data_IF_828080649893
#
_entry.id   IF_828080649893
#
_cell.length_a   1.000
_cell.length_b   1.000
_cell.length_c   1.000
_cell.angle_alpha   90.00
_cell.angle_beta   90.00
_cell.angle_gamma   90.00
#
_symmetry.space_group_name_H-M   'P 1'
#
loop_
_entity.id
_entity.type
_entity.pdbx_description
1 polymer ?
#
# COMPACT_ATOMS: atom_id res chain seq x y z
N UNK A 1 -23.05 4.63 22.65
CA UNK A 1 -22.23 5.22 23.21
C UNK A 1 -21.93 3.85 24.53
N UNK A 2 -23.25 3.80 25.60
CA UNK A 2 -23.31 2.62 26.28
C UNK A 2 -22.27 1.73 26.32
N UNK A 3 -22.53 0.58 24.79
CA UNK A 3 -22.35 -0.75 24.74
C UNK A 3 -20.71 -0.45 24.13
N UNK A 4 -20.31 0.59 23.19
CA UNK A 4 -18.79 0.75 22.67
C UNK A 4 -18.17 1.08 24.24
N UNK A 5 -18.45 1.42 25.31
CA UNK A 5 -17.84 1.90 26.75
C UNK A 5 -16.89 0.38 27.49
N UNK A 6 -18.05 -0.59 27.07
CA UNK A 6 -17.25 -1.70 27.45
C UNK A 6 -17.18 -2.81 27.15
N UNK A 7 -15.67 -4.12 27.41
CA UNK A 7 -15.77 -4.92 26.08
C UNK A 7 -16.42 -5.92 26.40
N UNK A 8 -17.02 -6.11 27.85
CA UNK A 8 -18.16 -7.32 28.27
C UNK A 8 -19.37 -6.85 27.02
N UNK A 9 -19.63 -5.34 27.41
CA UNK A 9 -21.01 -5.16 26.06
C UNK A 9 -21.02 -4.92 24.62
N UNK A 10 -19.32 -5.11 24.47
CA UNK A 10 -19.40 -5.38 22.87
C UNK A 10 -19.02 -7.12 22.43
N UNK A 11 -18.73 -7.55 23.77
CA UNK A 11 -18.81 -9.23 23.36
C UNK A 11 -20.12 -9.87 23.09
N UNK A 12 -21.29 -9.07 24.06
CA UNK A 12 -22.65 -9.34 24.00
C UNK A 12 -22.92 -9.45 22.43
N UNK A 13 -22.53 -8.38 21.75
CA UNK A 13 -23.24 -8.20 20.25
C UNK A 13 -22.08 -8.01 19.30
N UNK A 14 -21.05 -8.87 19.68
CA UNK A 14 -20.27 -9.02 18.29
C UNK A 14 -20.46 -10.44 17.30
N UNK A 15 -20.68 -10.12 16.13
CA UNK A 15 -20.89 -11.90 15.14
C UNK A 15 -19.49 -12.70 15.63
N UNK A 16 -20.43 -14.21 14.76
CA UNK A 16 -19.12 -14.91 15.01
C UNK A 16 -18.49 -14.31 13.83
N UNK A 17 -16.69 -14.88 13.64
CA UNK A 17 -16.23 -14.13 12.41
C UNK A 17 -17.09 -14.52 10.83
N UNK A 18 -16.91 -15.25 11.05
CA UNK A 18 -17.52 -16.26 9.80
C UNK A 18 -19.11 -15.92 9.12
N UNK A 19 -20.04 -15.35 10.26
CA UNK A 19 -21.02 -14.55 10.05
C UNK A 19 -20.74 -13.11 9.77
N UNK A 20 -19.82 -12.58 9.92
CA UNK A 20 -19.96 -11.47 9.78
C UNK A 20 -19.06 -11.40 8.17
N UNK A 21 -18.20 -12.59 7.90
CA UNK A 21 -17.46 -12.30 6.46
C UNK A 21 -18.50 -12.78 5.65
N UNK A 22 -19.52 -13.78 5.66
CA UNK A 22 -20.23 -14.00 4.97
C UNK A 22 -21.35 -12.68 4.56
N UNK A 23 -21.94 -12.23 5.28
CA UNK A 23 -22.62 -10.51 4.82
C UNK A 23 -21.83 -9.59 4.13
N UNK A 24 -20.08 -9.59 5.15
CA UNK A 24 -19.86 -8.40 4.68
C UNK A 24 -18.79 -8.63 3.36
N UNK A 25 -18.89 -9.79 2.64
CA UNK A 25 -18.28 -10.06 1.28
C UNK A 25 -19.86 -9.35 0.05
N UNK A 26 -21.35 -9.60 0.59
CA UNK A 26 -22.10 -9.22 -0.03
C UNK A 26 -22.05 -8.04 -0.26
N UNK A 27 -21.80 -7.33 1.26
CA UNK A 27 -22.00 -5.56 1.42
C UNK A 27 -21.06 -5.33 0.17
N UNK A 28 -19.48 -5.91 0.41
CA UNK A 28 -18.08 -5.22 -0.64
C UNK A 28 -18.89 -5.12 -2.14
N UNK A 29 -19.75 -6.48 -2.04
CA UNK A 29 -20.08 -6.73 -3.78
C UNK A 29 -21.44 -5.81 -4.08
N UNK A 30 -22.18 -5.31 -3.20
CA UNK A 30 -23.33 -3.98 -3.26
C UNK A 30 -23.41 -3.29 -4.46
N UNK A 31 -21.83 -2.71 -4.65
CA UNK A 31 -21.76 -1.56 -5.75
C UNK A 31 -22.17 -1.93 -7.26
N UNK A 32 -21.74 -3.21 -7.44
CA UNK A 32 -22.23 -3.69 -8.85
C UNK A 32 -23.01 -5.11 -8.60
N UNK A 33 -24.25 -4.66 -9.02
CA UNK A 33 -25.19 -5.89 -9.20
C UNK A 33 -24.68 -7.19 -9.74
N UNK A 34 -24.20 -7.39 -10.79
CA UNK A 34 -23.51 -8.60 -11.12
C UNK A 34 -22.70 -9.59 -10.23
N UNK A 35 -21.61 -8.50 -9.59
CA UNK A 35 -21.05 -9.44 -8.64
C UNK A 35 -21.70 -9.58 -6.89
N UNK A 36 -22.59 -8.91 -7.17
CA UNK A 36 -23.38 -9.29 -5.35
C UNK A 36 -24.32 -10.51 -5.83
N UNK A 37 -25.14 -10.79 -7.33
CA UNK A 37 -25.92 -11.86 -7.62
C UNK A 37 -24.54 -12.84 -7.51
N UNK A 38 -23.82 -12.60 -7.89
CA UNK A 38 -22.57 -14.20 -8.12
C UNK A 38 -21.86 -14.39 -6.76
N UNK A 39 -21.81 -13.35 -5.84
CA UNK A 39 -21.81 -13.09 -4.40
C UNK A 39 -22.44 -14.08 -3.43
N UNK A 40 -23.74 -13.83 -3.79
CA UNK A 40 -25.02 -14.36 -2.74
C UNK A 40 -25.25 -15.98 -3.44
N UNK A 41 -25.49 -16.11 -4.71
CA UNK A 41 -25.40 -17.62 -5.24
C UNK A 41 -23.94 -18.24 -4.69
N UNK A 42 -22.88 -17.69 -4.94
CA UNK A 42 -21.71 -18.75 -4.09
C UNK A 42 -21.23 -19.13 -2.56
N UNK A 43 -22.09 -17.83 -1.89
CA UNK A 43 -22.40 -18.52 -0.58
C UNK A 43 -23.63 -18.52 0.04
N UNK A 44 -24.72 -19.04 -0.77
CA UNK A 44 -26.24 -19.47 -0.88
C UNK A 44 -26.25 -20.20 0.60
N UNK A 45 -25.82 -21.26 0.54
CA UNK A 45 -25.91 -22.56 1.95
C UNK A 45 -25.66 -22.25 2.84
N UNK A 46 -24.41 -21.21 3.03
CA UNK A 46 -23.92 -20.66 4.45
C UNK A 46 -25.11 -19.65 4.72
N UNK A 47 -25.16 -18.82 3.92
CA UNK A 47 -25.95 -17.68 4.59
C UNK A 47 -27.67 -18.07 4.95
N UNK A 48 -28.32 -18.67 4.43
CA UNK A 48 -29.31 -19.85 4.63
C UNK A 48 -29.14 -20.34 6.03
N UNK A 49 -28.03 -21.01 6.26
CA UNK A 49 -27.93 -21.83 7.43
C UNK A 49 -27.80 -20.37 8.51
N UNK A 50 -26.82 -19.53 8.36
CA UNK A 50 -27.40 -18.37 9.15
C UNK A 50 -28.33 -17.55 9.53
N UNK A 51 -28.94 -17.37 8.08
CA UNK A 51 -30.75 -16.66 8.60
C UNK A 51 -31.33 -17.93 8.76
N UNK A 52 -31.54 -18.73 9.30
CA UNK A 52 -32.03 -19.86 9.95
C UNK A 52 -31.78 -19.79 11.83
N UNK A 53 -30.52 -19.24 11.72
CA UNK A 53 -29.87 -19.32 13.20
C UNK A 53 -30.55 -17.86 13.70
N UNK A 54 -30.67 -16.64 13.03
CA UNK A 54 -30.79 -15.24 13.92
C UNK A 54 -32.41 -15.58 13.80
N UNK A 55 -33.33 -16.05 12.76
CA UNK A 55 -35.03 -16.26 12.73
C UNK A 55 -35.55 -16.60 14.18
N UNK A 56 -34.57 -17.17 14.96
CA UNK A 56 -34.81 -17.24 16.26
C UNK A 56 -34.36 -16.62 17.01
N UNK A 57 -33.65 -15.84 16.98
CA UNK A 57 -33.25 -14.83 17.92
C UNK A 57 -34.28 -13.99 18.97
N UNK A 58 -34.47 -14.32 20.05
CA UNK A 58 -35.26 -13.72 20.64
C UNK A 58 -35.01 -12.15 21.42
N UNK A 59 -33.81 -11.59 20.81
CA UNK A 59 -33.42 -10.18 21.74
C UNK A 59 -34.15 -9.27 21.04
N UNK A 60 -34.55 -8.13 21.98
CA UNK A 60 -35.30 -7.01 21.08
C UNK A 60 -34.87 -5.66 21.19
N UNK A 61 -33.16 -5.76 21.54
CA UNK A 61 -32.65 -4.58 20.80
C UNK A 61 -32.11 -4.24 19.48
N UNK A 62 -31.72 -3.07 19.80
CA UNK A 62 -31.61 -2.54 18.33
C UNK A 62 -30.53 -3.24 17.42
N UNK A 63 -29.38 -3.43 17.99
CA UNK A 63 -28.30 -4.12 17.32
C UNK A 63 -28.91 -5.83 16.70
N UNK A 64 -29.43 -6.57 17.58
CA UNK A 64 -30.34 -7.32 17.27
C UNK A 64 -31.19 -7.19 16.43
N UNK A 65 -32.20 -6.47 16.08
CA UNK A 65 -32.67 -6.33 15.54
C UNK A 65 -32.15 -6.22 14.24
N UNK A 66 -31.61 -5.28 13.87
CA UNK A 66 -30.51 -4.93 12.67
C UNK A 66 -30.40 -6.08 12.11
N UNK A 67 -29.56 -6.95 13.12
CA UNK A 67 -29.14 -8.42 12.86
C UNK A 67 -30.63 -9.52 12.05
N UNK A 68 -31.20 -9.67 12.51
CA UNK A 68 -32.13 -10.86 12.05
C UNK A 68 -32.86 -10.04 11.02
N UNK A 69 -32.87 -8.21 10.71
CA UNK A 69 -33.41 -7.88 9.59
C UNK A 69 -32.11 -8.35 8.15
N UNK A 70 -31.26 -8.47 8.58
CA UNK A 70 -30.09 -8.21 7.76
C UNK A 70 -29.99 -9.56 7.00
N UNK A 71 -30.11 -10.70 7.73
CA UNK A 71 -30.26 -12.44 7.81
C UNK A 71 -31.76 -12.31 6.70
N UNK A 72 -33.17 -11.83 7.45
CA UNK A 72 -34.04 -11.84 7.27
C UNK A 72 -34.36 -11.28 5.84
N UNK A 73 -33.68 -10.85 5.20
CA UNK A 73 -33.43 -10.36 3.83
C UNK A 73 -32.81 -11.13 2.66
N UNK A 74 -31.77 -11.74 3.38
CA UNK A 74 -31.19 -12.26 2.63
C UNK A 74 -31.77 -13.67 2.14
N UNK A 75 -32.36 -14.32 3.29
CA UNK A 75 -34.02 -15.24 2.81
C UNK A 75 -34.72 -15.37 2.17
N UNK A 76 -35.75 -13.94 2.52
CA UNK A 76 -36.57 -13.24 1.43
C UNK A 76 -36.16 -13.44 -0.10
N UNK A 77 -34.62 -12.96 0.18
CA UNK A 77 -34.21 -13.11 -1.48
C UNK A 77 -34.29 -14.19 -2.08
N UNK A 78 -33.59 -15.29 -1.59
CA UNK A 78 -33.54 -16.80 -1.92
C UNK A 78 -35.07 -17.05 -1.96
N UNK A 79 -35.90 -16.87 -1.31
CA UNK A 79 -37.54 -17.67 -1.50
C UNK A 79 -38.02 -16.51 -2.84
N UNK A 80 -37.17 -15.34 -3.73
CA UNK A 80 -38.17 -14.47 -4.55
C UNK A 80 -39.20 -13.82 -4.12
N UNK A 81 -39.26 -12.80 -2.84
CA UNK A 81 -39.72 -12.14 -2.20
C UNK A 81 -38.96 -10.66 -2.61
N UNK A 82 -37.64 -10.84 -2.06
CA UNK A 82 -36.68 -9.54 -2.05
C UNK A 82 -36.27 -9.38 -3.33
N UNK A 83 -35.61 -8.72 -3.30
CA UNK A 83 -34.69 -8.11 -4.63
C UNK A 83 -33.08 -7.64 -4.02
N UNK A 84 -32.03 -7.14 -4.78
CA UNK A 84 -31.01 -6.99 -4.78
C UNK A 84 -30.69 -5.37 -3.95
N UNK A 85 -31.70 -4.46 -4.17
CA UNK A 85 -31.67 -3.55 -3.53
C UNK A 85 -32.28 -3.80 -2.16
N UNK A 86 -33.06 -4.56 -2.01
CA UNK A 86 -33.40 -5.21 -0.25
C UNK A 86 -32.85 -5.47 0.65
N UNK A 87 -32.29 -6.24 -0.29
CA UNK A 87 -30.93 -6.59 0.90
C UNK A 87 -29.63 -5.79 0.96
N UNK A 88 -29.30 -4.99 0.13
CA UNK A 88 -28.43 -3.56 0.50
C UNK A 88 -28.77 -2.83 1.08
N UNK A 89 -30.11 -2.41 1.28
CA UNK A 89 -30.98 -1.64 2.00
C UNK A 89 -30.80 -2.27 3.81
N UNK A 90 -30.37 -3.70 3.97
CA UNK A 90 -31.29 -4.18 5.11
C UNK A 90 -29.48 -4.40 5.80
N UNK A 91 -28.62 -5.17 4.96
CA UNK A 91 -27.41 -5.84 5.26
C UNK A 91 -26.50 -3.87 5.53
N UNK A 92 -26.59 -3.34 5.49
CA UNK A 92 -25.82 -2.11 5.31
C UNK A 92 -25.56 -1.41 6.80
N UNK A 93 -27.05 -1.22 7.40
CA UNK A 93 -26.66 -0.79 8.93
C UNK A 93 -26.48 -2.47 10.08
N UNK A 94 -26.90 -3.44 10.00
CA UNK A 94 -26.05 -4.26 10.44
C UNK A 94 -24.29 -4.47 10.29
N UNK A 95 -23.82 -4.52 9.37
CA UNK A 95 -22.67 -4.62 9.15
C UNK A 95 -21.67 -3.12 9.07
N UNK A 96 -22.50 -2.09 9.48
CA UNK A 96 -21.71 -1.09 9.81
C UNK A 96 -22.02 -1.18 11.73
N UNK A 97 -22.84 -1.33 12.23
CA UNK A 97 -22.38 -2.09 13.54
C UNK A 97 -21.65 -2.88 14.01
N UNK A 98 -21.46 -4.02 13.06
CA UNK A 98 -20.30 -5.03 13.70
C UNK A 98 -18.97 -4.34 13.21
N UNK A 99 -18.70 -3.64 12.43
CA UNK A 99 -17.71 -2.96 12.37
C UNK A 99 -17.29 -1.72 13.11
N UNK A 100 -18.11 -1.00 13.66
CA UNK A 100 -17.90 0.23 14.71
C UNK A 100 -17.84 -0.95 16.56
N UNK A 101 -18.74 -2.47 16.86
CA UNK A 101 -18.15 -3.00 17.81
C UNK A 101 -16.74 -3.75 17.53
N UNK A 102 -16.26 -4.02 16.24
CA UNK A 102 -15.07 -4.79 16.27
C UNK A 102 -14.30 -4.01 16.42
N UNK A 103 -14.17 -2.65 15.94
CA UNK A 103 -13.14 -1.66 16.58
C UNK A 103 -13.36 -0.93 17.63
N UNK A 104 -14.07 -0.89 18.33
CA UNK A 104 -14.31 -0.73 20.00
C UNK A 104 -13.68 -1.88 20.37
N UNK A 105 -14.06 -3.12 20.44
CA UNK A 105 -13.37 -4.36 20.93
C UNK A 105 -11.85 -4.21 20.47
N UNK A 106 -11.12 -4.13 19.31
CA UNK A 106 -9.89 -3.61 18.83
C UNK A 106 -9.11 -2.59 20.29
N UNK A 107 -9.97 -1.54 20.61
CA UNK A 107 -9.56 -0.64 21.51
C UNK A 107 -9.11 -1.31 22.97
N UNK A 108 -10.29 -2.21 23.38
CA UNK A 108 -9.95 -2.41 24.58
C UNK A 108 -9.33 -3.87 24.38
N UNK A 109 -8.71 -4.50 23.63
CA UNK A 109 -8.16 -5.59 23.71
C UNK A 109 -6.80 -5.26 23.61
N UNK A 110 -6.69 -4.22 22.99
CA UNK A 110 -4.94 -4.03 23.14
C UNK A 110 -4.94 -2.87 24.24
N UNK A 111 -5.89 -2.38 25.05
CA UNK A 111 -5.56 -1.83 26.31
C UNK A 111 -5.43 -0.85 25.77
N UNK A 112 -5.86 0.24 25.07
CA UNK A 112 -5.96 1.29 24.46
C UNK A 112 -6.85 2.35 25.41
N UNK A 113 -6.12 3.54 26.04
CA UNK A 113 -7.03 4.08 27.30
C UNK A 113 -7.79 5.24 25.99
N UNK A 114 -9.43 4.88 26.12
CA UNK A 114 -10.05 6.17 25.62
C UNK A 114 -10.13 7.25 26.32
N UNK A 115 -10.11 8.34 25.81
CA UNK A 115 -10.36 9.54 26.53
C UNK A 115 -11.80 9.57 26.67
N UNK A 116 -12.58 9.70 25.46
CA UNK A 116 -13.96 10.09 25.82
C UNK A 116 -14.40 9.54 24.36
N UNK A 117 -15.67 9.27 24.09
CA UNK A 117 -16.69 8.88 23.29
C UNK A 117 -17.56 10.43 22.23
N UNK A 118 -17.16 10.67 21.35
CA UNK A 118 -18.35 11.86 20.31
C UNK A 118 -18.71 11.32 19.29
N UNK A 119 -20.26 11.81 19.28
CA UNK A 119 -20.84 11.71 18.38
C UNK A 119 -21.00 12.79 16.68
N UNK A 120 -19.89 12.93 16.35
CA UNK A 120 -19.93 13.82 14.98
C UNK A 120 -19.74 13.25 13.84
N UNK A 121 -20.69 13.07 13.24
CA UNK A 121 -20.45 12.07 11.64
C UNK A 121 -19.99 10.27 12.06
N UNK A 122 -20.90 10.45 13.13
CA UNK A 122 -20.72 8.83 13.57
C UNK A 122 -20.25 8.67 14.73
N UNK A 123 -20.22 7.62 14.87
CA UNK A 123 -19.31 7.67 16.90
C UNK A 123 -17.81 7.31 16.74
N UNK A 124 -17.24 8.02 17.29
CA UNK A 124 -15.73 8.51 17.38
C UNK A 124 -15.08 8.30 18.42
N UNK A 125 -14.12 7.43 18.91
CA UNK A 125 -13.36 7.32 20.25
C UNK A 125 -11.90 7.87 20.05
N UNK A 126 -11.77 8.93 21.01
CA UNK A 126 -10.54 9.96 20.56
C UNK A 126 -9.86 9.11 22.07
N UNK A 127 -8.94 8.45 21.55
CA UNK A 127 -7.93 7.01 22.06
C UNK A 127 -6.36 8.14 21.98
N UNK A 128 -5.97 8.12 23.61
CA UNK A 128 -4.12 8.00 24.20
C UNK A 128 -3.80 6.90 23.24
N UNK A 129 -3.23 7.15 22.22
CA UNK A 129 -2.48 6.20 21.42
C UNK A 129 -1.12 6.69 21.49
N UNK A 130 0.21 5.70 21.73
CA UNK A 130 1.99 5.78 21.09
C UNK A 130 1.83 5.72 20.15
N UNK A 131 2.51 6.71 19.55
CA UNK A 131 2.83 6.58 18.13
C UNK A 131 4.59 5.26 18.78
N UNK A 132 4.05 4.07 17.34
CA UNK A 132 4.89 3.01 17.57
C UNK A 132 5.80 3.52 17.92
N UNK A 133 6.86 4.25 17.11
CA UNK A 133 8.31 4.66 17.60
C UNK A 133 8.36 5.25 19.29
N UNK A 134 7.37 5.68 19.68
CA UNK A 134 7.88 6.03 20.56
C UNK A 134 7.38 4.95 21.97
N UNK A 135 7.07 3.62 21.62
CA UNK A 135 6.22 2.75 22.64
C UNK A 135 7.98 2.23 22.17
N UNK A 136 8.56 1.83 21.15
CA UNK A 136 9.86 1.32 21.13
C UNK A 136 10.56 1.79 21.51
N UNK A 137 10.87 2.94 21.82
CA UNK A 137 11.62 3.72 22.25
C UNK A 137 11.64 3.74 23.97
N UNK A 138 10.56 3.45 24.79
CA UNK A 138 9.97 3.23 26.10
C UNK A 138 10.72 2.29 26.21
N UNK A 139 10.28 0.97 25.58
CA UNK A 139 10.83 -0.55 26.03
C UNK A 139 12.17 -0.79 26.02
N UNK A 140 13.13 -0.25 24.56
CA UNK A 140 14.19 -0.57 24.28
C UNK A 140 15.00 0.55 25.16
N UNK A 141 14.50 1.67 25.81
CA UNK A 141 15.33 2.67 26.79
C UNK A 141 15.06 2.17 28.08
N UNK A 142 14.17 1.12 28.34
CA UNK A 142 14.55 0.96 29.60
C UNK A 142 14.78 -0.29 30.30
N UNK A 143 15.34 -0.53 31.39
CA UNK A 143 16.14 -1.98 31.95
C UNK A 143 14.96 -2.80 31.59
N UNK A 144 14.84 -4.49 31.14
CA UNK A 144 16.46 -4.66 31.29
C UNK A 144 17.40 -4.28 29.88
N UNK A 145 16.58 -3.89 29.44
CA UNK A 145 17.31 -3.16 27.36
C UNK A 145 18.13 -2.20 27.72
N UNK A 146 17.97 -1.26 28.35
CA UNK A 146 19.09 -0.15 28.47
C UNK A 146 19.71 0.91 27.11
N UNK A 147 18.97 0.88 26.02
CA UNK A 147 19.37 1.41 25.31
C UNK A 147 19.42 2.73 25.02
N UNK A 148 20.27 3.94 24.82
CA UNK A 148 20.55 5.34 24.28
C UNK A 148 20.02 5.11 22.59
N UNK A 149 18.66 5.81 22.30
CA UNK A 149 18.48 6.06 21.18
C UNK A 149 18.35 6.89 20.38
N UNK A 150 18.45 7.32 19.27
CA UNK A 150 18.19 8.05 18.22
C UNK A 150 17.41 7.83 17.07
N UNK A 151 16.88 8.82 16.40
CA UNK A 151 15.69 8.59 15.26
C UNK A 151 16.02 9.97 14.60
N UNK A 152 15.67 9.83 13.01
CA UNK A 152 14.87 10.80 12.12
C UNK A 152 14.74 10.33 10.97
N UNK A 153 14.51 11.39 10.01
CA UNK A 153 14.11 11.00 8.58
C UNK A 153 15.50 11.43 8.05
N UNK A 154 15.47 10.26 7.18
CA UNK A 154 17.03 10.65 6.22
C UNK A 154 16.76 10.13 4.98
N UNK A 155 17.47 11.24 3.89
CA UNK A 155 17.02 11.10 2.43
C UNK A 155 18.39 10.33 1.90
N UNK A 156 17.81 9.26 1.44
CA UNK A 156 18.95 8.54 0.79
C UNK A 156 20.12 9.37 -0.29
N UNK A 157 19.92 10.55 -0.90
CA UNK A 157 20.57 10.84 -1.75
C UNK A 157 21.79 11.65 -1.07
N UNK A 158 21.64 12.59 0.08
CA UNK A 158 22.58 12.71 1.44
C UNK A 158 23.57 11.85 1.32
N UNK A 159 23.25 10.43 1.10
CA UNK A 159 24.17 9.69 1.11
C UNK A 159 24.56 9.22 -0.14
N UNK A 160 25.10 9.54 -0.57
CA UNK A 160 25.26 9.78 -2.63
C UNK A 160 24.68 8.56 -3.52
N UNK A 161 23.15 8.40 -3.16
CA UNK A 161 22.62 7.28 -3.63
C UNK A 161 21.86 8.51 -4.93
N UNK A 162 21.75 7.88 -6.20
CA UNK A 162 21.04 8.77 -6.71
C UNK A 162 19.60 8.69 -7.16
N UNK A 163 19.06 8.83 -5.78
CA UNK A 163 17.93 8.60 -5.47
C UNK A 163 17.29 9.35 -4.43
N UNK A 164 16.44 10.36 -4.29
CA UNK A 164 15.50 10.98 -3.24
C UNK A 164 14.80 9.76 -2.76
N UNK A 165 15.04 9.45 -2.00
CA UNK A 165 13.98 8.46 -0.64
C UNK A 165 14.50 8.48 0.66
N UNK A 166 13.12 9.07 1.25
CA UNK A 166 13.30 9.36 2.64
C UNK A 166 12.89 7.81 3.44
N UNK A 167 13.78 7.98 4.43
CA UNK A 167 13.50 6.66 5.64
C UNK A 167 13.44 7.09 7.01
N UNK A 168 12.89 7.01 7.46
CA UNK A 168 13.07 6.51 9.25
C UNK A 168 13.69 5.53 9.33
N UNK A 169 14.63 6.14 10.21
CA UNK A 169 16.36 5.15 11.01
C UNK A 169 16.16 5.64 12.63
N UNK A 170 16.39 4.37 12.87
CA UNK A 170 16.18 4.19 13.99
C UNK A 170 18.07 3.89 14.46
N UNK A 171 18.58 4.52 15.51
CA UNK A 171 20.44 3.53 15.53
C UNK A 171 19.55 4.05 16.98
N UNK A 172 20.44 2.69 17.77
CA UNK A 172 20.40 2.71 19.42
C UNK A 172 21.98 2.04 19.57
N UNK A 173 22.65 2.00 20.84
CA UNK A 173 23.61 1.61 21.53
C UNK A 173 23.12 1.11 23.05
N UNK A 174 24.17 0.03 23.29
CA UNK A 174 23.57 -0.21 24.87
C UNK A 174 24.32 1.29 25.49
N UNK A 175 23.88 1.37 26.65
CA UNK A 175 24.20 2.48 27.69
C UNK A 175 25.79 2.04 28.44
N UNK A 176 25.95 0.82 28.95
CA UNK A 176 27.02 0.18 28.97
C UNK A 176 28.36 0.28 28.30
N UNK A 177 27.88 0.65 26.83
CA UNK A 177 28.79 1.35 25.92
C UNK A 177 29.17 2.99 25.47
N UNK A 178 27.71 3.10 25.54
CA UNK A 178 28.18 5.17 25.67
C UNK A 178 26.51 5.38 25.65
N UNK A 179 26.30 6.51 26.28
CA UNK A 179 25.30 7.12 26.95
C UNK A 179 24.70 7.91 26.00
N UNK A 180 24.93 7.68 24.42
CA UNK A 180 24.42 8.66 23.49
C UNK A 180 25.03 7.82 22.12
N UNK A 181 23.83 8.07 20.80
CA UNK A 181 24.51 7.59 19.37
C UNK A 181 24.13 8.76 18.80
N UNK A 182 24.82 9.02 17.39
CA UNK A 182 24.42 9.89 16.29
C UNK A 182 24.20 8.84 15.19
N UNK A 183 23.32 9.96 14.33
CA UNK A 183 22.45 9.36 13.22
C UNK A 183 23.95 9.49 12.13
N UNK A 184 24.56 8.64 11.38
CA UNK A 184 25.39 9.67 10.41
C UNK A 184 24.89 10.78 9.62
N UNK A 185 25.52 11.40 9.14
CA UNK A 185 25.64 12.81 8.33
C UNK A 185 25.92 12.86 6.72
N UNK A 186 25.11 12.81 6.40
CA UNK A 186 25.02 13.07 5.20
C UNK A 186 26.51 13.76 4.68
N UNK A 187 27.15 13.73 3.04
CA UNK A 187 28.08 14.29 2.31
C UNK A 187 27.25 14.72 1.17
N UNK A 188 26.34 14.97 1.18
CA UNK A 188 25.97 15.18 -0.18
C UNK A 188 24.53 16.36 0.49
N UNK A 189 24.36 17.22 -0.66
CA UNK A 189 23.23 18.20 -0.55
C UNK A 189 22.31 18.52 -1.87
N UNK A 190 21.68 18.92 -1.59
CA UNK A 190 20.21 19.56 -2.81
C UNK A 190 21.39 19.36 -4.29
N UNK A 191 22.15 20.54 -4.14
CA UNK A 191 23.37 21.29 -4.84
C UNK A 191 24.70 20.23 -5.96
N UNK A 192 24.50 19.15 -5.10
CA UNK A 192 25.25 18.57 -5.38
C UNK A 192 25.36 16.65 -5.29
N UNK A 193 23.27 16.44 -5.14
CA UNK A 193 23.10 14.95 -5.14
C UNK A 193 23.73 14.75 -6.95
N UNK A 194 24.05 12.92 -6.27
CA UNK A 194 24.11 12.43 -7.38
C UNK A 194 22.72 11.78 -8.28
N UNK A 195 23.19 11.82 -10.03
CA UNK A 195 22.07 11.94 -10.39
C UNK A 195 21.32 10.35 -11.15
N UNK A 196 20.41 10.18 -12.01
CA UNK A 196 20.56 9.32 -12.79
C UNK A 196 21.68 8.83 -14.08
N UNK A 197 21.92 10.42 -14.22
CA UNK A 197 23.04 10.32 -15.32
C UNK A 197 24.54 9.58 -14.82
N UNK A 198 25.22 9.64 -13.63
CA UNK A 198 25.98 9.27 -12.68
C UNK A 198 25.97 7.54 -12.39
N UNK A 199 24.28 7.29 -12.50
CA UNK A 199 24.17 5.91 -12.51
C UNK A 199 24.38 4.78 -13.59
N UNK A 200 23.36 5.39 -14.60
CA UNK A 200 23.39 4.54 -15.63
C UNK A 200 23.86 4.74 -17.31
N UNK A 201 24.17 6.20 -17.33
CA UNK A 201 24.73 6.71 -18.25
C UNK A 201 25.63 5.94 -19.61
N UNK A 202 26.36 5.36 -18.42
CA UNK A 202 27.45 4.58 -19.10
C UNK A 202 26.63 3.00 -19.67
N UNK A 203 25.48 3.09 -19.72
CA UNK A 203 24.77 1.62 -19.96
C UNK A 203 23.63 1.77 -21.43
N UNK A 204 23.58 3.52 -22.02
CA UNK A 204 22.39 4.12 -22.59
C UNK A 204 22.96 3.13 -24.02
N UNK A 205 24.52 2.88 -24.47
CA UNK A 205 24.58 2.44 -25.77
C UNK A 205 24.73 0.75 -25.63
N UNK A 206 24.49 -0.27 -24.70
CA UNK A 206 24.44 -1.27 -24.31
C UNK A 206 22.68 -1.98 -24.34
N UNK A 207 22.54 -2.91 -25.53
CA UNK A 207 21.30 -2.98 -25.89
C UNK A 207 20.54 -4.34 -24.13
N UNK A 208 19.89 -3.83 -23.95
CA UNK A 208 19.28 -5.02 -23.00
C UNK A 208 18.62 -6.29 -23.56
N UNK A 209 18.33 -7.16 -23.14
CA UNK A 209 18.27 -8.80 -23.14
C UNK A 209 16.66 -8.63 -22.66
N UNK A 210 15.47 -9.04 -23.54
CA UNK A 210 14.16 -9.50 -23.22
C UNK A 210 14.14 -10.97 -22.37
N UNK A 211 14.39 -12.09 -22.53
CA UNK A 211 14.24 -13.08 -21.92
C UNK A 211 15.99 -13.49 -20.42
N UNK A 212 15.44 -14.09 -19.55
CA UNK A 212 16.94 -14.48 -18.61
C UNK A 212 17.11 -15.40 -19.11
N UNK A 213 16.94 -16.28 -19.91
CA UNK A 213 17.49 -17.68 -20.60
C UNK A 213 18.43 -16.52 -21.65
N UNK A 214 18.64 -15.58 -22.18
CA UNK A 214 19.56 -14.40 -22.95
C UNK A 214 20.18 -13.97 -22.20
N UNK A 215 20.47 -13.31 -20.92
CA UNK A 215 21.45 -12.98 -19.95
C UNK A 215 22.64 -13.54 -19.57
N UNK A 216 23.40 -14.01 -20.92
CA UNK A 216 24.50 -14.95 -20.45
C UNK A 216 26.13 -13.72 -19.89
N UNK A 217 25.48 -12.70 -20.12
CA UNK A 217 26.42 -11.63 -19.60
C UNK A 217 26.91 -10.95 -20.87
N UNK A 218 26.52 -9.40 -20.71
CA UNK A 218 27.43 -8.73 -21.80
C UNK A 218 28.58 -8.24 -21.50
N UNK A 219 30.03 -7.92 -22.39
CA UNK A 219 31.11 -7.46 -21.84
C UNK A 219 30.71 -6.00 -21.84
N UNK A 220 31.40 -5.55 -20.64
CA UNK A 220 31.42 -3.66 -20.81
C UNK A 220 32.65 -3.56 -21.67
N UNK A 221 32.29 -2.52 -22.50
CA UNK A 221 33.64 -2.02 -22.98
C UNK A 221 34.51 -0.37 -22.38
N UNK A 222 35.86 -0.27 -22.54
CA UNK A 222 36.26 0.52 -22.29
C UNK A 222 35.23 2.08 -22.22
N UNK A 223 35.04 2.59 -21.23
CA UNK A 223 33.85 4.06 -21.17
C UNK A 223 35.06 5.21 -21.08
N UNK A 224 35.05 6.19 -21.47
CA UNK A 224 35.87 7.09 -21.31
C UNK A 224 34.98 8.33 -20.73
N UNK A 225 34.26 8.08 -20.54
CA UNK A 225 32.84 9.25 -19.57
C UNK A 225 32.51 8.72 -18.73
N UNK A 226 32.67 8.05 -17.59
CA UNK A 226 32.25 7.60 -17.12
C UNK A 226 32.24 8.25 -15.03
N UNK A 227 31.22 8.37 -14.73
CA UNK A 227 31.01 9.16 -13.65
C UNK A 227 31.40 7.87 -12.13
N UNK A 228 32.05 8.79 -11.37
CA UNK A 228 33.00 7.83 -10.33
C UNK A 228 31.54 7.38 -9.60
N UNK A 229 30.04 7.14 -9.51
CA UNK A 229 29.48 6.39 -9.05
C UNK A 229 29.50 5.10 -10.08
N UNK A 230 29.27 5.44 -11.60
CA UNK A 230 29.36 4.74 -12.52
C UNK A 230 30.20 3.49 -12.33
N UNK A 231 31.93 4.03 -12.00
CA UNK A 231 33.35 3.29 -12.02
C UNK A 231 32.75 2.66 -10.85
N UNK A 232 32.18 2.70 -9.37
CA UNK A 232 32.02 1.97 -8.19
C UNK A 232 30.66 0.90 -8.59
N UNK A 233 29.83 1.30 -9.56
CA UNK A 233 28.69 0.64 -9.79
C UNK A 233 28.78 -0.45 -10.57
N UNK A 234 30.24 -0.91 -11.64
CA UNK A 234 31.06 -1.14 -12.52
C UNK A 234 31.55 -2.80 -11.13
N UNK A 235 31.35 -3.55 -10.95
CA UNK A 235 32.25 -4.15 -9.79
C UNK A 235 32.36 -5.68 -10.85
N UNK A 236 32.07 -5.63 -11.97
CA UNK A 236 32.59 -6.67 -12.90
C UNK A 236 32.93 -6.08 -14.64
N UNK A 237 33.54 -7.34 -15.59
CA UNK A 237 33.88 -6.37 -16.59
C UNK A 237 32.67 -7.19 -17.69
N UNK A 238 31.99 -7.78 -16.81
CA UNK A 238 30.76 -8.30 -17.19
C UNK A 238 28.95 -7.79 -17.08
N UNK A 239 28.30 -6.76 -17.66
CA UNK A 239 27.03 -6.99 -17.57
C UNK A 239 26.23 -7.97 -17.29
N UNK A 240 25.70 -8.06 -16.32
CA UNK A 240 24.18 -8.81 -16.20
C UNK A 240 23.04 -8.15 -15.32
N UNK A 241 22.30 -8.85 -15.76
CA UNK A 241 20.21 -8.35 -15.34
C UNK A 241 20.06 -6.86 -15.94
N UNK A 242 20.38 -6.71 -17.33
CA UNK A 242 20.14 -6.17 -17.87
C UNK A 242 18.78 -6.20 -19.21
N UNK A 243 17.85 -6.59 -17.96
CA UNK A 243 17.28 -7.20 -19.23
C UNK A 243 15.78 -6.06 -18.86
N UNK A 244 14.49 -6.12 -19.99
CA UNK A 244 13.62 -5.18 -20.16
C UNK A 244 12.14 -6.61 -20.43
N UNK A 245 11.41 -6.09 -20.07
CA UNK A 245 9.83 -6.89 -20.98
C UNK A 245 9.85 -5.96 -21.85
N UNK A 246 8.78 -7.42 -22.80
CA UNK A 246 8.12 -6.49 -23.92
C UNK A 246 7.70 -5.38 -23.48
N UNK A 247 7.48 -4.68 -24.46
CA UNK A 247 6.41 -3.38 -24.02
C UNK A 247 5.34 -3.33 -25.39
N UNK A 248 4.42 -3.42 -25.03
CA UNK A 248 2.78 -3.03 -25.82
C UNK A 248 3.17 -2.18 -26.78
N UNK A 249 2.75 -1.89 -27.58
CA UNK A 249 2.52 -0.50 -28.91
C UNK A 249 1.99 0.66 -28.21
N UNK A 250 0.80 0.45 -27.84
CA UNK A 250 0.36 1.60 -27.13
C UNK A 250 1.15 2.13 -25.68
N UNK A 251 1.75 1.25 -24.61
CA UNK A 251 3.08 1.72 -24.00
C UNK A 251 4.21 2.37 -24.78
N UNK A 252 4.27 2.32 -26.01
CA UNK A 252 5.71 2.50 -26.83
C UNK A 252 5.49 4.05 -27.25
N UNK A 253 3.99 4.08 -27.47
CA UNK A 253 3.61 5.36 -28.14
C UNK A 253 3.77 6.14 -26.83
N UNK A 254 3.38 6.11 -25.70
CA UNK A 254 3.56 6.97 -24.73
C UNK A 254 4.56 7.18 -24.03
N UNK A 255 5.61 6.20 -24.36
CA UNK A 255 7.05 6.54 -23.94
C UNK A 255 8.02 7.39 -24.81
N UNK A 256 7.27 7.13 -26.62
CA UNK A 256 7.97 8.30 -27.28
C UNK A 256 6.94 9.65 -26.69
N UNK A 257 6.06 9.99 -26.55
CA UNK A 257 5.51 11.14 -26.43
C UNK A 257 6.08 11.97 -25.14
N UNK A 258 6.62 11.03 -23.93
CA UNK A 258 7.10 11.73 -22.85
C UNK A 258 8.61 12.06 -22.96
N UNK A 259 8.71 13.40 -22.60
CA UNK A 259 10.04 14.09 -21.95
C UNK A 259 10.73 14.10 -20.72
N UNK A 260 12.27 14.17 -20.77
CA UNK A 260 12.49 13.79 -19.12
C UNK A 260 11.47 14.65 -18.23
N UNK A 261 11.91 13.91 -16.98
CA UNK A 261 11.02 14.41 -15.37
C UNK A 261 9.32 14.59 -16.29
N UNK A 262 8.73 13.91 -17.39
CA UNK A 262 7.15 13.97 -17.21
C UNK A 262 7.23 12.33 -16.68
N UNK A 263 5.71 12.13 -16.23
CA UNK A 263 5.12 11.22 -16.22
C UNK A 263 3.60 10.94 -17.03
N UNK A 264 2.99 10.10 -16.73
CA UNK A 264 1.75 9.27 -17.25
C UNK A 264 0.40 10.68 -17.37
N UNK A 265 0.46 11.89 -16.30
CA UNK A 265 -0.05 13.32 -16.09
C UNK A 265 -0.13 13.97 -17.46
N UNK A 266 1.36 14.13 -17.77
CA UNK A 266 1.82 14.89 -18.86
C UNK A 266 1.25 14.57 -20.34
N UNK A 267 0.60 13.18 -20.67
CA UNK A 267 0.07 12.87 -21.93
C UNK A 267 -0.99 13.39 -22.15
N UNK A 268 -0.94 13.73 -23.82
CA UNK A 268 -2.34 13.75 -24.25
C UNK A 268 -3.85 12.91 -23.90
N UNK A 269 -4.71 13.60 -23.56
CA UNK A 269 -5.65 12.39 -23.76
C UNK A 269 -6.22 11.36 -24.32
N UNK A 270 -5.96 11.65 -25.69
CA UNK A 270 -5.83 10.61 -26.72
C UNK A 270 -5.07 9.11 -26.33
N UNK A 271 -4.03 9.65 -25.38
CA UNK A 271 -3.07 8.61 -24.56
C UNK A 271 -3.44 8.19 -23.59
N UNK A 272 -4.01 8.71 -22.74
CA UNK A 272 -4.64 8.02 -21.37
C UNK A 272 -5.79 7.25 -21.44
N UNK A 273 -6.43 6.71 -22.65
CA UNK A 273 -7.68 5.61 -22.52
C UNK A 273 -7.01 4.69 -22.30
N UNK A 274 -8.28 3.70 -21.80
CA UNK A 274 -8.35 2.40 -21.81
C UNK A 274 -7.35 1.84 -20.74
N UNK A 275 -6.60 2.74 -19.96
CA UNK A 275 -5.33 2.44 -18.90
C UNK A 275 -6.24 1.86 -17.40
N UNK A 276 -6.61 3.23 -17.18
CA UNK A 276 -7.36 3.40 -15.27
C UNK A 276 -8.81 3.95 -15.45
N UNK A 277 -9.52 3.60 -14.38
CA UNK A 277 -10.94 3.50 -13.83
C UNK A 277 -11.25 4.93 -13.60
N UNK A 278 -9.94 5.55 -12.92
CA UNK A 278 -10.13 6.64 -12.62
C UNK A 278 -8.31 7.32 -12.58
N UNK A 279 -8.51 8.06 -13.54
CA UNK A 279 -7.43 8.95 -14.04
C UNK A 279 -6.44 10.13 -13.20
N UNK A 280 -7.47 10.39 -12.16
CA UNK A 280 -7.10 11.42 -10.91
C UNK A 280 -6.78 10.80 -9.84
N UNK A 281 -6.61 9.17 -10.08
CA UNK A 281 -5.90 8.68 -8.98
C UNK A 281 -4.57 8.01 -9.03
N UNK A 282 -4.36 7.96 -10.71
CA UNK A 282 -2.98 7.31 -10.82
C UNK A 282 -1.77 8.33 -10.44
N UNK A 283 -0.93 7.06 -9.90
CA UNK A 283 0.24 7.65 -9.35
C UNK A 283 1.32 8.29 -9.63
N UNK A 284 2.46 9.17 -9.46
CA UNK A 284 2.76 10.37 -10.47
C UNK A 284 4.11 9.35 -10.83
N UNK A 285 4.58 8.41 -10.58
CA UNK A 285 5.64 7.36 -10.74
C UNK A 285 5.24 6.74 -11.90
N UNK A 286 3.77 6.17 -12.47
CA UNK A 286 3.23 5.94 -13.45
C UNK A 286 3.98 6.45 -14.75
N UNK A 287 4.30 5.47 -15.56
CA UNK A 287 4.96 5.75 -17.32
C UNK A 287 6.04 6.95 -16.85
N UNK A 288 7.21 7.38 -15.30
CA UNK A 288 8.00 8.26 -15.12
C UNK A 288 9.18 8.08 -16.07
N UNK A 289 9.14 9.00 -17.02
CA UNK A 289 10.56 9.16 -17.86
C UNK A 289 11.45 9.70 -16.80
N UNK A 290 12.62 9.04 -16.42
CA UNK A 290 13.72 9.31 -15.57
C UNK A 290 14.16 10.93 -16.32
N UNK A 291 15.01 11.43 -15.23
CA UNK A 291 15.20 13.08 -15.83
C UNK A 291 17.29 12.46 -15.44
N UNK A 292 17.93 12.65 -16.34
CA UNK A 292 19.09 12.25 -16.58
C UNK A 292 19.80 13.38 -15.16
N UNK A 293 19.61 14.68 -15.08
CA UNK A 293 20.19 15.67 -14.16
C UNK A 293 19.57 15.57 -13.14
N UNK A 294 18.59 14.74 -12.89
CA UNK A 294 17.86 14.87 -10.96
C UNK A 294 18.20 13.39 -10.81
N UNK A 295 18.17 13.09 -9.00
CA UNK A 295 18.30 11.83 -8.85
C UNK A 295 16.31 11.33 -8.71
N UNK A 296 16.68 10.20 -8.97
CA UNK A 296 15.50 9.53 -9.03
C UNK A 296 14.58 9.66 -8.03
N UNK A 297 13.00 8.85 -7.90
CA UNK A 297 12.03 9.20 -6.83
C UNK A 297 12.97 7.39 -6.60
N UNK A 298 11.70 7.26 -5.60
CA UNK A 298 11.76 6.18 -4.77
C UNK A 298 11.42 5.29 -5.35
N UNK A 299 12.10 3.99 -6.20
CA UNK A 299 11.51 2.89 -7.08
C UNK A 299 11.10 1.45 -6.51
N UNK A 300 9.78 1.62 -6.77
CA UNK A 300 8.42 0.86 -6.68
C UNK A 300 8.88 -0.34 -7.64
N UNK A 301 7.61 -0.66 -8.27
CA UNK A 301 7.58 -1.60 -8.79
C UNK A 301 8.05 -1.27 -10.11
N UNK A 302 9.17 -1.46 -10.84
CA UNK A 302 9.60 -0.34 -12.60
C UNK A 302 8.77 -1.52 -13.23
N UNK A 303 8.61 -2.62 -12.98
CA UNK A 303 7.81 -3.85 -14.32
C UNK A 303 5.97 -3.07 -13.89
N UNK A 304 5.42 -2.59 -12.83
CA UNK A 304 3.89 -1.98 -12.77
C UNK A 304 3.86 -0.31 -13.00
N UNK A 305 5.06 0.09 -12.95
CA UNK A 305 5.27 1.62 -12.63
C UNK A 305 5.23 2.42 -13.92
N UNK A 306 6.09 1.02 -15.41
CA UNK A 306 6.59 1.43 -16.08
C UNK A 306 7.38 2.58 -16.56
N UNK A 307 8.60 2.91 -15.67
CA UNK A 307 9.45 3.52 -15.58
C UNK A 307 10.30 3.50 -17.31
N UNK A 308 10.75 4.64 -17.83
CA UNK A 308 11.08 4.76 -19.04
C UNK A 308 12.39 5.27 -19.02
N UNK A 309 13.78 5.10 -19.79
CA UNK A 309 15.01 5.73 -20.07
C UNK A 309 14.64 7.02 -19.79
N UNK A 310 15.73 7.94 -19.85
CA UNK A 310 15.77 9.17 -19.72
C UNK A 310 15.85 9.49 -21.22
N UNK A 311 16.35 9.23 -22.15
CA UNK A 311 16.68 9.45 -23.95
C UNK A 311 16.18 8.10 -24.65
N UNK A 312 16.02 6.66 -24.18
CA UNK A 312 15.57 5.84 -24.70
C UNK A 312 14.04 5.67 -24.56
N UNK A 313 13.69 5.04 -25.83
CA UNK A 313 12.01 4.86 -25.75
C UNK A 313 11.47 3.40 -25.49
N UNK A 314 12.22 3.10 -23.98
CA UNK A 314 11.73 1.71 -23.62
C UNK A 314 12.61 2.04 -22.11
N UNK A 315 11.39 1.35 -21.58
CA UNK A 315 11.27 0.71 -19.79
C UNK A 315 12.85 0.73 -19.34
N UNK A 316 13.57 0.94 -18.18
CA UNK A 316 14.49 1.12 -17.44
C UNK A 316 14.86 -0.51 -17.37
N UNK A 317 15.88 -1.26 -17.44
CA UNK A 317 16.11 -2.65 -17.54
C UNK A 317 16.35 -2.61 -15.92
N UNK A 318 16.08 -4.49 -15.07
CA UNK A 318 16.20 -4.18 -13.55
C UNK A 318 17.82 -3.74 -13.59
N UNK A 319 19.04 -3.85 -14.20
CA UNK A 319 20.01 -3.10 -14.07
C UNK A 319 20.14 -2.04 -13.58
N UNK A 320 19.55 -1.04 -14.64
CA UNK A 320 19.21 0.40 -14.17
C UNK A 320 17.77 1.14 -13.16
N UNK A 321 17.50 0.13 -12.09
CA UNK A 321 16.47 0.15 -11.51
C UNK A 321 17.00 0.44 -9.89
#
# INVERSE_FOLDING_TARGET
>A
LEIASSIERIAEFIWPEEHYAALNVIYKAAKNPKKMIAALEKHRKKLLKYAAAYASYENTDYISEKAREAFHAVAQYYSGVFDIADIQEAIEPAIMIQRMLSKASEIYSNHLVVERFENAFGLVAIIKSFAVFDYLKAILGSKPNDYAITADVLCAANYGAPQKRMRFVVMGIKRSLSDSIKLPQGSFTEENYRTVRDAIADLENVAPVKNISDDVGTPLGECTEISELGKALRDTSVLKNHIITDTRDTAMERFKALKQGQNFHALDDSLKTNTYTDISRTQNTIYLRLDYDAPSGTVVNVRKSMWVHPTLDRAVSVREA
#
